data_IF_299328681768
#
_entry.id   IF_299328681768
#
_cell.length_a   1.000
_cell.length_b   1.000
_cell.length_c   1.000
_cell.angle_alpha   90.00
_cell.angle_beta   90.00
_cell.angle_gamma   90.00
#
_symmetry.space_group_name_H-M   'P 1'
#
loop_
_entity.id
_entity.type
_entity.pdbx_description
1 polymer ?
#
# COMPACT_ATOMS: atom_id res chain seq x y z
N UNK A 1 11.17 1.35 9.38
CA UNK A 1 9.91 0.56 10.28
C UNK A 1 9.29 2.23 9.90
N UNK A 2 8.00 2.13 9.07
CA UNK A 2 6.96 3.33 8.52
C UNK A 2 6.45 3.01 10.20
N UNK A 3 6.10 4.23 10.81
CA UNK A 3 5.49 4.78 11.87
C UNK A 3 3.82 3.95 11.76
N UNK A 4 3.48 3.12 12.24
CA UNK A 4 1.94 2.77 11.79
C UNK A 4 0.99 3.12 12.22
N UNK A 5 0.97 4.91 12.37
CA UNK A 5 0.04 5.37 12.70
C UNK A 5 0.19 6.02 10.96
N UNK A 6 0.91 5.80 10.33
CA UNK A 6 0.40 5.88 8.67
C UNK A 6 -0.23 4.98 8.04
N UNK A 7 -0.47 4.01 8.45
CA UNK A 7 -0.34 2.85 7.39
C UNK A 7 -1.95 2.93 7.05
N UNK A 8 -2.57 3.22 7.73
CA UNK A 8 -4.14 3.46 7.70
C UNK A 8 -4.78 4.71 6.50
N UNK A 9 -3.85 5.34 6.38
CA UNK A 9 -4.02 6.85 5.24
C UNK A 9 -3.48 6.54 4.15
N UNK A 10 -2.91 5.80 3.61
CA UNK A 10 -2.03 4.89 2.35
C UNK A 10 -2.55 4.18 1.70
N UNK A 11 -2.76 4.56 0.21
CA UNK A 11 -3.80 3.61 -0.92
C UNK A 11 -3.28 3.77 -2.00
N UNK A 12 -3.57 2.69 -2.63
CA UNK A 12 -3.37 3.04 -4.31
C UNK A 12 -4.82 3.42 -5.57
N UNK A 13 -5.09 4.00 -6.02
CA UNK A 13 -6.09 4.29 -7.29
C UNK A 13 -6.26 2.83 -7.96
N UNK A 14 -7.72 2.99 -8.93
CA UNK A 14 -7.84 1.72 -8.99
C UNK A 14 -7.16 2.14 -10.22
N UNK A 15 -6.03 3.29 -11.30
CA UNK A 15 -5.08 3.04 -11.67
C UNK A 15 -3.33 2.96 -11.39
N UNK A 16 -3.57 2.24 -10.10
CA UNK A 16 -2.48 1.77 -9.72
C UNK A 16 -1.45 2.92 -9.15
N UNK A 17 -2.35 4.28 -9.03
CA UNK A 17 -1.67 5.87 -8.68
C UNK A 17 -1.48 5.91 -7.08
N UNK A 18 -0.61 5.37 -6.21
CA UNK A 18 -0.26 5.62 -4.45
C UNK A 18 -0.76 7.03 -4.65
N UNK A 19 -1.17 7.09 -3.45
CA UNK A 19 -1.80 8.42 -2.29
C UNK A 19 -2.09 8.76 -1.02
N UNK A 20 -1.55 8.98 -0.29
CA UNK A 20 -1.84 9.61 1.28
C UNK A 20 -2.99 10.28 1.35
N UNK A 21 -3.90 10.03 2.60
CA UNK A 21 -5.40 10.69 2.28
C UNK A 21 -4.68 12.18 3.28
N UNK A 22 -5.93 13.12 3.37
CA UNK A 22 -5.35 14.31 3.96
C UNK A 22 -4.92 14.80 5.85
N UNK A 23 -5.46 13.57 6.29
CA UNK A 23 -5.44 12.93 7.10
C UNK A 23 -3.84 12.59 7.81
N UNK A 24 -3.52 11.63 6.24
CA UNK A 24 -1.94 11.36 6.68
C UNK A 24 -1.13 11.89 6.27
N UNK A 25 -1.71 13.44 4.94
CA UNK A 25 -0.73 14.17 5.14
C UNK A 25 -0.68 15.08 6.66
N UNK A 26 -1.44 15.22 7.50
CA UNK A 26 -1.77 16.45 8.38
C UNK A 26 -0.84 15.48 9.44
N UNK A 27 -0.48 14.45 9.80
CA UNK A 27 0.25 13.49 10.57
C UNK A 27 1.25 13.59 10.25
N UNK A 28 2.17 13.74 9.07
CA UNK A 28 3.39 13.66 8.19
C UNK A 28 3.76 14.94 8.60
N UNK A 29 2.96 16.29 8.33
CA UNK A 29 3.75 17.47 8.51
C UNK A 29 3.55 17.98 10.02
N UNK A 30 3.17 17.60 11.06
CA UNK A 30 2.55 17.39 12.02
C UNK A 30 1.64 18.86 12.41
N UNK A 31 0.57 19.22 11.39
CA UNK A 31 -0.27 20.48 11.84
C UNK A 31 -1.63 19.51 11.35
N UNK A 32 -2.67 20.58 11.56
CA UNK A 32 -4.44 20.25 11.65
C UNK A 32 -4.69 20.38 10.56
N UNK A 33 -5.64 18.96 10.23
CA UNK A 33 -6.46 18.72 9.24
C UNK A 33 -6.96 19.86 8.17
N UNK A 34 -7.85 20.52 9.53
CA UNK A 34 -8.32 22.13 8.74
C UNK A 34 -7.48 23.22 8.14
N UNK A 35 -6.03 23.03 8.34
CA UNK A 35 -5.39 23.69 7.86
C UNK A 35 -5.05 23.46 6.62
N UNK A 36 -4.47 22.00 6.67
CA UNK A 36 -4.30 21.39 5.41
C UNK A 36 -5.41 21.34 4.57
N UNK A 37 -6.81 20.96 4.83
CA UNK A 37 -8.04 21.26 3.63
C UNK A 37 -7.80 22.62 3.13
N UNK A 38 -7.50 23.54 4.44
CA UNK A 38 -8.26 25.05 3.70
C UNK A 38 -7.27 25.59 2.62
N UNK A 39 -5.86 24.67 2.59
CA UNK A 39 -4.65 25.32 1.62
C UNK A 39 -5.36 24.41 0.26
N UNK A 40 -5.59 22.93 0.43
CA UNK A 40 -5.96 22.33 -0.69
C UNK A 40 -7.14 22.71 -1.88
N UNK A 41 -7.95 22.78 -0.74
CA UNK A 41 -9.26 24.00 -1.65
C UNK A 41 -9.32 24.65 -2.34
N UNK A 42 -8.36 25.77 -1.60
CA UNK A 42 -8.05 27.03 -2.15
C UNK A 42 -7.49 26.67 -3.42
N UNK A 43 -6.58 25.97 -3.79
CA UNK A 43 -6.36 25.87 -4.96
C UNK A 43 -6.70 26.04 -6.31
N UNK A 44 -8.23 25.48 -6.09
CA UNK A 44 -8.77 26.20 -7.22
C UNK A 44 -9.93 27.57 -7.14
N UNK A 45 -9.42 28.30 -6.45
CA UNK A 45 -9.97 29.31 -6.31
C UNK A 45 -8.93 30.78 -6.92
N UNK A 46 -9.26 32.15 -7.16
CA UNK A 46 -8.62 33.09 -8.36
C UNK A 46 -7.79 33.45 -7.14
N UNK A 47 -8.33 33.42 -5.52
CA UNK A 47 -7.73 34.47 -4.92
C UNK A 47 -7.03 33.38 -3.79
N UNK A 48 -5.89 32.61 -4.48
CA UNK A 48 -4.79 31.79 -3.41
C UNK A 48 -4.33 31.93 -2.32
N UNK A 49 -4.03 31.53 -1.01
CA UNK A 49 -3.55 31.96 -0.20
C UNK A 49 -1.66 32.08 -0.15
N UNK A 50 -1.26 32.46 0.03
CA UNK A 50 0.52 32.72 0.21
C UNK A 50 1.06 31.79 0.23
N UNK A 51 0.20 30.78 1.48
CA UNK A 51 1.06 29.25 1.52
C UNK A 51 0.71 29.07 -0.22
N UNK A 52 -0.81 28.69 -0.29
CA UNK A 52 -1.12 28.03 -1.53
C UNK A 52 -0.02 28.38 -2.66
N UNK A 53 0.17 29.73 -2.65
CA UNK A 53 0.97 30.55 -3.90
C UNK A 53 2.47 29.57 -3.92
N UNK A 54 2.69 29.55 -2.68
CA UNK A 54 4.39 28.87 -2.33
C UNK A 54 4.53 27.74 -2.60
N UNK A 55 3.77 26.80 -2.50
CA UNK A 55 3.16 25.55 -2.71
C UNK A 55 3.41 25.11 -3.93
N UNK A 56 2.38 25.93 -4.87
CA UNK A 56 2.36 25.91 -6.69
C UNK A 56 3.82 25.97 -7.08
N UNK A 57 4.46 27.39 -6.16
CA UNK A 57 5.88 27.48 -7.03
C UNK A 57 6.98 26.26 -6.95
N UNK A 58 6.57 25.94 -5.94
CA UNK A 58 7.51 23.95 -5.25
C UNK A 58 6.72 23.18 -6.62
N UNK A 59 5.66 23.01 -6.93
CA UNK A 59 5.16 21.97 -7.27
C UNK A 59 5.57 22.28 -9.10
N UNK A 60 5.78 23.70 -9.18
CA UNK A 60 6.40 23.99 -10.99
C UNK A 60 7.68 23.74 -11.42
N UNK A 61 8.59 23.33 -9.73
CA UNK A 61 10.06 22.77 -9.86
C UNK A 61 9.69 21.28 -9.98
N UNK A 62 8.32 20.40 -9.74
CA UNK A 62 8.89 19.27 -10.06
C UNK A 62 7.84 18.65 -11.05
N UNK A 63 8.05 19.96 -12.02
CA UNK A 63 7.02 19.66 -13.74
C UNK A 63 5.15 19.42 -13.32
N UNK A 64 4.91 20.11 -11.99
CA UNK A 64 3.42 19.23 -11.96
C UNK A 64 2.61 20.33 -12.29
N UNK A 65 2.16 19.92 -13.67
CA UNK A 65 1.04 21.19 -14.06
C UNK A 65 -0.80 20.63 -13.90
N UNK A 66 -0.52 19.94 -12.66
CA UNK A 66 -2.45 19.58 -12.70
C UNK A 66 -2.67 21.01 -12.02
N UNK A 67 -3.82 21.52 -12.57
CA UNK A 67 -4.57 22.82 -11.16
C UNK A 67 -5.40 21.88 -10.36
N UNK A 68 -5.25 21.14 -10.11
CA UNK A 68 -6.00 20.31 -8.76
C UNK A 68 -5.07 19.94 -8.02
N UNK A 69 -4.54 20.12 -7.17
CA UNK A 69 -4.14 19.85 -5.45
C UNK A 69 -4.45 18.29 -4.64
N UNK A 70 -5.57 17.85 -5.10
CA UNK A 70 -6.15 16.44 -4.67
C UNK A 70 -6.65 15.57 -5.96
N UNK A 71 -7.18 15.02 -5.67
CA UNK A 71 -8.14 13.44 -6.07
C UNK A 71 -9.14 13.33 -5.33
N UNK A 72 -10.51 12.74 -5.24
CA UNK A 72 -11.33 12.21 -4.53
C UNK A 72 -11.43 10.73 -4.39
N UNK A 73 -11.28 9.93 -3.73
CA UNK A 73 -10.99 8.51 -3.84
C UNK A 73 -11.74 7.78 -2.73
N UNK A 74 -12.03 6.86 -2.77
CA UNK A 74 -13.17 5.73 -2.04
C UNK A 74 -11.70 5.19 -0.86
N UNK A 75 -11.65 5.64 0.10
CA UNK A 75 -10.49 5.06 1.23
C UNK A 75 -11.08 4.37 2.15
N UNK A 76 -11.01 3.06 2.56
CA UNK A 76 -12.00 2.26 3.47
C UNK A 76 -13.54 2.43 3.73
N UNK A 77 -13.89 2.30 2.19
CA UNK A 77 -15.18 2.33 1.98
C UNK A 77 -15.88 4.45 1.99
N UNK A 78 -15.27 5.08 2.11
CA UNK A 78 -15.91 6.15 2.52
C UNK A 78 -14.93 7.30 1.22
N UNK A 79 -15.72 7.93 0.77
CA UNK A 79 -14.74 9.26 -0.16
C UNK A 79 -13.92 10.28 0.67
N UNK A 80 -13.29 10.19 0.59
CA UNK A 80 -11.72 10.97 0.87
C UNK A 80 -10.78 11.50 -0.10
N UNK A 81 -10.54 13.01 0.41
CA UNK A 81 -9.69 13.79 0.06
C UNK A 81 -8.43 12.89 -0.18
N UNK A 82 -7.70 12.71 -1.02
CA UNK A 82 -5.93 12.28 -1.12
C UNK A 82 -5.28 12.85 -2.50
N UNK A 83 -4.38 12.75 -2.09
CA UNK A 83 -3.14 13.82 -2.57
C UNK A 83 -2.16 12.58 -3.02
N UNK A 84 -1.55 12.75 -4.54
CA UNK A 84 -0.37 11.97 -4.84
C UNK A 84 0.81 12.83 -4.40
N UNK A 85 1.81 11.70 -4.51
CA UNK A 85 3.08 12.07 -4.27
C UNK A 85 4.19 13.02 -4.68
N UNK A 86 3.63 13.97 -5.48
CA UNK A 86 4.26 14.99 -5.95
C UNK A 86 3.54 16.24 -4.82
N UNK A 87 2.45 16.29 -4.80
CA UNK A 87 1.55 17.06 -4.11
C UNK A 87 1.92 16.81 -2.45
N UNK A 88 2.10 15.93 -1.98
CA UNK A 88 2.84 15.87 -0.80
C UNK A 88 4.12 16.21 -0.49
N UNK A 89 5.14 15.92 -1.49
CA UNK A 89 6.24 15.93 -1.30
C UNK A 89 6.43 17.74 -1.58
N UNK A 90 5.93 18.45 -2.26
CA UNK A 90 5.89 19.92 -2.54
C UNK A 90 5.46 20.63 -0.39
N UNK A 91 4.32 20.02 -0.47
CA UNK A 91 3.48 20.46 0.75
C UNK A 91 4.57 19.74 1.89
N UNK A 92 5.65 18.82 1.94
CA UNK A 92 6.37 18.26 3.13
C UNK A 92 7.65 19.78 2.94
N UNK A 93 8.01 19.83 1.93
CA UNK A 93 9.01 21.06 1.43
C UNK A 93 8.71 22.19 1.67
N UNK A 94 7.58 22.71 1.54
CA UNK A 94 7.38 23.87 2.16
C UNK A 94 6.99 23.89 3.50
N UNK A 95 6.28 23.11 4.28
CA UNK A 95 6.30 23.11 5.61
C UNK A 95 8.02 22.76 6.52
N UNK A 96 8.54 22.10 5.83
CA UNK A 96 10.38 21.34 6.04
C UNK A 96 11.01 22.50 6.17
N UNK A 97 10.82 24.09 5.12
CA UNK A 97 11.88 24.65 4.37
C UNK A 97 11.50 25.97 4.31
N UNK A 98 10.27 26.12 3.53
CA UNK A 98 10.21 27.71 2.89
C UNK A 98 9.04 28.26 4.46
N UNK A 99 8.35 27.82 4.45
CA UNK A 99 7.04 28.39 5.98
C UNK A 99 7.75 29.47 6.58
N UNK A 100 7.38 30.59 7.37
CA UNK A 100 8.15 31.14 8.11
C UNK A 100 8.32 30.48 9.34
N UNK A 101 7.94 29.22 9.43
CA UNK A 101 7.90 28.68 11.13
C UNK A 101 8.19 26.99 10.46
N UNK A 102 9.76 27.04 10.23
CA UNK A 102 9.89 25.16 9.82
C UNK A 102 9.23 24.24 11.04
N UNK A 103 8.84 23.08 10.11
CA UNK A 103 8.18 22.10 11.28
C UNK A 103 9.26 20.50 11.72
N UNK A 104 10.01 20.33 12.45
CA UNK A 104 10.85 19.53 12.27
C UNK A 104 9.78 17.98 11.96
N UNK A 105 8.86 18.18 11.94
CA UNK A 105 7.99 16.79 11.91
C UNK A 105 8.02 16.20 10.42
N UNK A 106 7.77 17.95 9.62
CA UNK A 106 7.71 18.00 8.23
C UNK A 106 8.92 17.98 7.51
N UNK A 107 10.57 18.19 8.18
CA UNK A 107 11.89 17.63 7.82
C UNK A 107 12.07 16.38 7.77
N UNK A 108 11.79 15.67 9.22
CA UNK A 108 11.87 14.32 8.97
C UNK A 108 11.20 13.50 8.37
N UNK A 109 10.01 13.88 7.75
CA UNK A 109 8.95 12.96 7.17
C UNK A 109 9.72 13.42 5.58
N UNK A 110 9.65 14.41 5.32
CA UNK A 110 10.25 14.50 3.79
C UNK A 110 11.87 13.81 3.52
N UNK A 111 12.77 13.99 4.81
CA UNK A 111 13.76 13.09 4.93
C UNK A 111 13.31 11.45 4.66
N UNK A 112 12.33 10.96 5.15
CA UNK A 112 12.58 9.64 5.10
C UNK A 112 11.78 8.79 3.56
N UNK A 113 10.56 10.21 2.89
CA UNK A 113 10.42 10.27 1.52
C UNK A 113 11.46 10.28 0.69
N UNK A 114 12.50 11.50 0.98
CA UNK A 114 13.52 11.42 -0.14
C UNK A 114 14.30 9.90 0.01
N UNK A 115 14.82 9.13 1.06
CA UNK A 115 15.46 8.00 0.76
C UNK A 115 14.60 7.03 0.53
N UNK A 116 13.37 6.86 0.41
CA UNK A 116 12.60 5.53 0.13
C UNK A 116 11.48 6.26 -1.13
N UNK A 117 11.37 5.46 -1.83
CA UNK A 117 10.68 6.36 -2.87
C UNK A 117 8.79 6.09 -2.43
N UNK A 118 7.95 7.24 -2.64
CA UNK A 118 6.80 7.20 -1.94
C UNK A 118 5.84 5.77 -2.14
N UNK A 119 6.01 5.33 -3.68
CA UNK A 119 5.41 4.02 -3.92
C UNK A 119 6.33 2.92 -3.32
N UNK A 120 7.68 2.93 -2.93
CA UNK A 120 7.71 1.47 -1.50
C UNK A 120 7.22 2.42 -0.35
N UNK A 121 6.76 3.22 -0.09
CA UNK A 121 5.75 3.23 1.43
C UNK A 121 4.54 2.89 1.56
N UNK A 122 4.24 3.09 0.41
CA UNK A 122 2.37 3.27 0.49
C UNK A 122 2.70 1.68 0.50
N UNK A 123 2.93 1.31 -0.99
CA UNK A 123 2.98 -0.77 -1.17
C UNK A 123 3.27 -1.21 0.47
N UNK A 124 4.50 -0.87 1.18
CA UNK A 124 4.65 -1.43 2.58
C UNK A 124 3.80 -1.62 3.26
N UNK A 125 2.60 -0.09 3.56
CA UNK A 125 1.49 0.26 4.23
C UNK A 125 0.74 -1.17 3.63
N UNK A 126 0.16 -0.73 2.48
CA UNK A 126 -0.87 -1.32 2.17
C UNK A 126 -1.15 -2.77 2.10
N UNK A 127 0.67 -3.47 2.16
CA UNK A 127 0.87 -4.81 2.55
C UNK A 127 0.94 -5.14 3.58
N UNK A 128 0.99 -4.13 4.71
CA UNK A 128 1.37 -4.22 6.01
C UNK A 128 -0.25 -4.61 7.38
N UNK A 129 -1.52 -3.31 6.37
CA UNK A 129 -2.38 -3.78 6.54
C UNK A 129 -3.29 -5.35 6.22
N UNK A 130 -3.09 -5.21 4.57
CA UNK A 130 -3.46 -6.25 4.06
C UNK A 130 -2.99 -7.39 5.22
N UNK A 131 -2.19 -7.90 5.73
CA UNK A 131 -1.11 -9.23 6.03
C UNK A 131 -1.62 -9.10 7.68
N UNK A 132 -1.63 -7.51 8.07
CA UNK A 132 -2.46 -7.59 9.75
C UNK A 132 -4.32 -7.68 9.60
N UNK A 133 -5.12 -7.17 8.41
CA UNK A 133 -6.38 -8.14 8.32
C UNK A 133 -6.69 -9.77 7.96
N UNK A 134 -5.42 -9.77 7.70
CA UNK A 134 -4.97 -10.88 7.72
C UNK A 134 -5.03 -12.19 8.80
N UNK A 135 -4.31 -11.20 9.66
CA UNK A 135 -3.45 -11.59 10.50
C UNK A 135 -4.60 -11.68 12.14
N UNK A 136 -5.48 -10.63 11.65
CA UNK A 136 -6.75 -10.52 12.26
C UNK A 136 -8.14 -11.58 12.02
N UNK A 137 -7.79 -12.01 10.60
CA UNK A 137 -8.13 -13.17 10.29
C UNK A 137 -7.55 -14.47 11.00
N UNK A 138 -8.10 -14.64 12.08
CA UNK A 138 -8.07 -15.51 12.93
C UNK A 138 -6.85 -16.83 12.75
N UNK A 139 -5.67 -16.80 12.98
CA UNK A 139 -4.99 -17.76 12.67
C UNK A 139 -5.36 -18.96 13.76
N UNK A 140 -6.40 -19.05 13.91
CA UNK A 140 -6.96 -20.35 14.66
C UNK A 140 -7.91 -20.67 13.30
N UNK A 141 -7.95 -20.44 12.55
CA UNK A 141 -8.90 -21.37 11.31
C UNK A 141 -7.53 -22.05 9.91
N UNK A 142 -6.55 -21.61 10.49
CA UNK A 142 -6.27 -22.52 9.74
C UNK A 142 -6.26 -23.82 10.12
N UNK A 143 -7.24 -24.67 9.72
CA UNK A 143 -7.56 -26.16 9.78
C UNK A 143 -6.28 -27.07 10.28
N UNK A 144 -5.34 -27.57 11.23
CA UNK A 144 -4.68 -28.24 11.70
C UNK A 144 -4.48 -29.56 10.16
N UNK A 145 -3.13 -29.05 10.11
CA UNK A 145 -2.86 -29.54 8.79
C UNK A 145 -2.51 -29.22 7.50
N UNK A 146 -3.18 -28.03 7.16
CA UNK A 146 -3.31 -27.01 6.16
C UNK A 146 -2.75 -25.97 6.54
N UNK A 147 -2.20 -25.50 4.94
CA UNK A 147 -1.39 -24.07 4.81
C UNK A 147 -2.05 -23.41 3.66
N UNK A 148 -2.01 -22.13 3.96
CA UNK A 148 -2.54 -21.37 2.89
C UNK A 148 -1.58 -20.33 1.94
N UNK A 149 -1.33 -20.25 0.76
CA UNK A 149 -0.87 -19.67 -0.38
C UNK A 149 -0.38 -18.51 0.27
N UNK A 150 -1.48 -17.74 0.15
CA UNK A 150 -1.43 -15.73 0.10
C UNK A 150 -0.60 -16.24 1.68
N UNK A 151 -0.50 -16.63 2.50
CA UNK A 151 -0.25 -16.41 3.93
C UNK A 151 1.40 -16.90 4.16
N UNK A 152 1.55 -17.83 3.01
CA UNK A 152 3.28 -18.15 3.12
C UNK A 152 4.05 -17.43 2.30
N UNK A 153 3.01 -16.52 0.99
CA UNK A 153 3.57 -15.38 -0.07
C UNK A 153 4.20 -14.10 0.96
N UNK A 154 2.83 -13.88 1.74
CA UNK A 154 3.11 -12.61 2.53
C UNK A 154 3.76 -12.17 3.53
N UNK A 155 4.22 -13.77 4.26
CA UNK A 155 5.34 -14.31 5.07
C UNK A 155 6.71 -14.47 4.13
N UNK A 156 6.93 -14.71 3.12
CA UNK A 156 7.98 -14.91 2.50
C UNK A 156 8.50 -13.46 2.02
N UNK A 157 7.55 -12.81 1.68
CA UNK A 157 7.82 -11.11 1.10
C UNK A 157 7.94 -10.15 2.39
N UNK A 158 7.58 -9.86 3.38
CA UNK A 158 7.80 -8.80 4.24
C UNK A 158 9.50 -8.83 4.56
N UNK A 159 10.09 -9.74 3.70
CA UNK A 159 11.61 -9.54 3.76
C UNK A 159 12.21 -8.57 2.60
N UNK A 160 11.58 -8.51 1.54
CA UNK A 160 11.39 -8.29 0.10
C UNK A 160 10.72 -8.06 -0.94
N UNK A 161 10.47 -6.80 -1.35
CA UNK A 161 9.51 -6.19 -1.72
C UNK A 161 8.00 -6.62 -2.41
N UNK A 162 7.36 -5.56 -1.86
CA UNK A 162 5.84 -5.37 -1.87
C UNK A 162 5.49 -6.05 -2.97
N UNK A 163 4.26 -6.87 -3.35
CA UNK A 163 3.18 -7.53 -4.31
C UNK A 163 2.00 -6.95 -3.92
N UNK A 164 1.36 -6.53 -5.37
CA UNK A 164 0.16 -6.47 -5.00
C UNK A 164 -0.66 -7.06 -5.26
N UNK A 165 -2.71 -6.49 -4.91
CA UNK A 165 -3.00 -7.57 -4.50
C UNK A 165 -3.07 -8.64 -5.84
N UNK A 166 -2.61 -8.23 -7.52
CA UNK A 166 -3.06 -8.89 -8.63
C UNK A 166 -2.16 -9.77 -8.60
N UNK A 167 -0.82 -9.61 -7.81
CA UNK A 167 0.74 -10.09 -8.44
C UNK A 167 0.06 -11.51 -7.16
N UNK A 168 -0.53 -11.03 -6.12
CA UNK A 168 -1.00 -12.09 -4.76
C UNK A 168 -1.82 -13.11 -5.87
N UNK A 169 -2.96 -12.63 -6.31
CA UNK A 169 -3.74 -13.68 -7.30
C UNK A 169 -3.20 -14.17 -8.04
N UNK A 170 -2.19 -13.58 -9.05
CA UNK A 170 -1.48 -14.42 -10.16
C UNK A 170 -0.43 -15.37 -9.58
N UNK A 171 -0.07 -15.44 -8.15
CA UNK A 171 1.07 -16.15 -7.77
C UNK A 171 0.53 -17.16 -7.29
N UNK A 172 -1.15 -17.05 -6.75
CA UNK A 172 -2.09 -17.94 -5.98
C UNK A 172 -2.88 -19.15 -7.50
N UNK A 173 -3.29 -18.02 -8.27
CA UNK A 173 -3.67 -19.25 -9.47
C UNK A 173 -2.01 -19.72 -10.65
N UNK A 174 -1.11 -19.39 -10.39
CA UNK A 174 0.26 -20.38 -10.38
C UNK A 174 0.06 -21.17 -10.05
N UNK A 175 0.12 -21.39 -8.65
CA UNK A 175 0.44 -22.70 -7.86
C UNK A 175 -0.71 -23.49 -8.05
N UNK A 176 -2.08 -22.67 -8.18
CA UNK A 176 -3.07 -24.30 -8.25
C UNK A 176 -2.99 -24.44 -9.34
N UNK A 177 -2.72 -24.30 -10.89
CA UNK A 177 -2.22 -24.59 -12.05
C UNK A 177 -0.90 -25.57 -11.62
N UNK A 178 -0.05 -25.22 -11.08
CA UNK A 178 1.46 -26.20 -10.80
C UNK A 178 0.93 -27.32 -10.08
N UNK A 179 -0.43 -26.88 -9.10
CA UNK A 179 -0.84 -28.52 -8.17
C UNK A 179 -1.83 -29.46 -9.51
N UNK A 180 -2.05 -28.60 -9.82
CA UNK A 180 -3.10 -30.08 -10.93
C UNK A 180 -2.17 -30.95 -11.98
N UNK A 181 -1.24 -30.34 -12.45
CA UNK A 181 -0.33 -30.17 -13.60
C UNK A 181 0.78 -31.30 -13.13
N UNK A 182 0.77 -31.65 -11.78
CA UNK A 182 1.93 -32.17 -11.22
C UNK A 182 0.80 -33.31 -10.24
N UNK A 183 0.37 -33.19 -10.55
CA UNK A 183 -0.74 -34.24 -9.90
C UNK A 183 -0.55 -34.18 -8.22
N UNK A 184 -0.37 -33.04 -7.80
CA UNK A 184 0.05 -33.02 -6.03
C UNK A 184 -1.09 -32.99 -5.07
N UNK A 185 -2.26 -33.65 -5.52
CA UNK A 185 -3.41 -34.10 -4.49
C UNK A 185 -3.32 -35.41 -4.00
N UNK A 186 -2.80 -36.25 -5.17
CA UNK A 186 -2.60 -37.67 -5.12
C UNK A 186 -1.27 -38.25 -4.14
N UNK A 187 -0.29 -36.69 -4.28
CA UNK A 187 0.72 -37.22 -3.00
C UNK A 187 0.72 -37.23 -1.84
N UNK A 188 -0.12 -35.50 -1.89
CA UNK A 188 -0.13 -35.27 0.15
C UNK A 188 -1.77 -34.66 -0.04
N UNK A 189 -2.67 -35.55 -0.57
CA UNK A 189 -4.20 -34.95 0.03
C UNK A 189 -4.69 -33.95 -1.30
N UNK A 190 -5.95 -34.12 -1.02
CA UNK A 190 -6.94 -32.54 -1.36
C UNK A 190 -6.42 -31.50 -0.67
N UNK A 191 -6.51 -30.61 -1.97
CA UNK A 191 -6.84 -29.15 -1.20
C UNK A 191 -8.25 -28.83 -0.88
N UNK A 192 -8.70 -27.67 0.17
CA UNK A 192 -9.60 -27.19 0.76
C UNK A 192 -9.68 -25.85 0.33
N UNK A 193 -11.69 -25.90 0.44
CA UNK A 193 -11.89 -24.49 -0.12
C UNK A 193 -12.84 -23.91 1.02
N UNK A 194 -12.38 -23.03 2.01
CA UNK A 194 -13.05 -22.29 3.09
C UNK A 194 -13.25 -20.76 2.68
N UNK A 195 -14.66 -19.99 3.20
CA UNK A 195 -14.84 -19.09 2.74
C UNK A 195 -14.24 -18.13 3.95
N UNK A 196 -13.84 -17.25 3.60
CA UNK A 196 -12.94 -16.52 4.58
C UNK A 196 -14.07 -15.38 5.20
N UNK A 197 -13.76 -14.68 6.14
CA UNK A 197 -14.97 -13.41 7.27
C UNK A 197 -15.38 -12.40 6.04
N UNK A 198 -14.54 -12.30 4.89
CA UNK A 198 -15.05 -11.35 4.15
C UNK A 198 -16.23 -11.92 2.80
N UNK A 199 -16.40 -13.30 2.95
CA UNK A 199 -17.04 -14.04 1.64
C UNK A 199 -16.42 -14.47 1.02
N UNK A 200 -15.15 -14.17 0.53
CA UNK A 200 -14.51 -14.88 -0.35
C UNK A 200 -13.91 -16.31 -0.20
N UNK A 201 -13.78 -17.15 -1.40
CA UNK A 201 -13.63 -17.98 -1.22
C UNK A 201 -11.84 -18.06 -1.27
N UNK A 202 -11.16 -18.81 -0.38
CA UNK A 202 -9.33 -19.39 0.14
C UNK A 202 -9.46 -20.68 -0.62
N UNK A 203 -8.47 -21.39 -1.19
CA UNK A 203 -8.14 -22.34 -1.06
C UNK A 203 -6.61 -22.80 0.06
N UNK A 204 -6.91 -23.90 0.46
CA UNK A 204 -6.26 -24.18 1.72
C UNK A 204 -5.54 -25.74 0.78
N UNK A 205 -3.92 -26.06 1.19
CA UNK A 205 -3.03 -27.24 0.75
C UNK A 205 -2.71 -27.52 2.24
N UNK A 206 -2.54 -29.10 1.93
CA UNK A 206 -1.91 -30.10 2.70
C UNK A 206 -0.47 -29.24 3.38
N UNK A 207 -0.16 -29.55 4.68
CA UNK A 207 1.12 -28.60 5.20
C UNK A 207 2.22 -29.48 4.95
N UNK A 208 2.03 -30.71 4.48
CA UNK A 208 3.12 -31.63 4.10
C UNK A 208 3.62 -31.35 2.53
N UNK A 209 2.41 -30.32 1.84
CA UNK A 209 3.06 -29.78 0.41
C UNK A 209 3.79 -29.07 0.92
N UNK A 210 4.16 -28.33 1.80
CA UNK A 210 4.35 -26.54 1.99
C UNK A 210 5.94 -26.71 1.75
N UNK A 211 6.69 -27.13 2.10
CA UNK A 211 8.05 -27.28 1.23
C UNK A 211 8.00 -27.21 -0.33
N UNK A 212 7.21 -27.89 -0.65
CA UNK A 212 7.26 -27.98 -2.44
C UNK A 212 7.08 -26.53 -2.93
N UNK A 213 5.62 -25.84 -2.24
CA UNK A 213 4.95 -24.69 -2.31
C UNK A 213 6.57 -23.62 -2.48
N UNK A 214 7.31 -23.59 -1.25
CA UNK A 214 8.30 -22.92 -0.85
C UNK A 214 9.40 -23.04 -1.99
N UNK A 215 9.76 -24.27 -2.58
CA UNK A 215 10.83 -24.48 -3.28
C UNK A 215 10.48 -23.92 -5.05
N UNK A 216 8.99 -24.29 -5.29
CA UNK A 216 8.43 -23.64 -6.12
C UNK A 216 8.58 -21.93 -6.36
N UNK A 217 7.86 -21.53 -5.44
CA UNK A 217 8.18 -20.32 -5.19
C UNK A 217 9.33 -19.52 -5.31
N UNK A 218 10.29 -20.23 -4.52
CA UNK A 218 11.79 -19.55 -4.86
C UNK A 218 12.23 -19.34 -5.98
N UNK A 219 11.77 -20.70 -6.83
CA UNK A 219 12.55 -20.45 -8.34
C UNK A 219 11.11 -19.82 -9.21
N UNK A 220 9.88 -19.47 -9.07
CA UNK A 220 9.12 -19.05 -9.93
C UNK A 220 9.35 -17.46 -9.51
N UNK A 221 9.11 -16.64 -8.51
CA UNK A 221 9.01 -15.36 -7.98
C UNK A 221 9.38 -14.30 -8.81
N UNK A 222 10.87 -14.45 -9.35
CA UNK A 222 11.08 -13.71 -10.24
C UNK A 222 10.79 -13.04 -11.29
N UNK A 223 10.03 -14.29 -11.86
CA UNK A 223 8.97 -14.16 -13.57
C UNK A 223 7.91 -13.94 -13.06
N UNK A 224 7.28 -14.19 -11.70
CA UNK A 224 5.99 -13.92 -11.42
C UNK A 224 5.60 -12.39 -10.87
N UNK A 225 6.80 -11.80 -10.23
CA UNK A 225 6.77 -10.41 -10.16
C UNK A 225 7.42 -9.51 -10.85
N UNK A 226 7.78 -10.10 -12.29
CA UNK A 226 8.13 -9.34 -13.60
C UNK A 226 7.12 -8.90 -14.44
N UNK A 227 6.35 -9.46 -14.09
CA UNK A 227 4.85 -9.43 -15.08
C UNK A 227 3.97 -8.50 -14.34
N UNK A 228 4.81 -7.19 -15.21
CA UNK A 228 4.22 -5.72 -14.93
C UNK A 228 3.58 -5.59 -16.49
#
# INVERSE_FOLDING_TARGET
MINPIYSNELGVTKNGIPYLTIKGLSLMIGVEIDLLQSIILDSDKSNQTSITKSVREILVQYDYNNDLLYSIEIHNGVETITITEVVCMAMLEYFAFVSSQPLEQAKNSFRILTKKKFKDLVSSAVLYEWVNSMQKLDLTLDNEGYFNVIKEIARATLSFNVLNEIQFQVIEDSWYDYWKINNLSAIYGEQIINIDITGKDTTEYPIEALGVFRGWFAKEKKKLIQLQ
#
